data_IF_991065644970
#
_entry.id   IF_991065644970
#
_cell.length_a   1.000
_cell.length_b   1.000
_cell.length_c   1.000
_cell.angle_alpha   90.00
_cell.angle_beta   90.00
_cell.angle_gamma   90.00
#
_symmetry.space_group_name_H-M   'P 1'
#
loop_
_entity.id
_entity.type
_entity.pdbx_description
1 polymer ?
#
# COMPACT_ATOMS: atom_id res chain seq x y z
N UNK A 1 11.50 1.63 8.08
CA UNK A 1 10.11 0.94 9.04
C UNK A 1 9.46 2.15 9.78
N UNK A 2 8.47 2.88 9.47
CA UNK A 2 7.84 3.77 9.98
C UNK A 2 5.99 3.46 10.64
N UNK A 3 5.22 3.59 11.35
CA UNK A 3 4.31 3.80 11.72
C UNK A 3 3.22 5.28 11.86
N UNK A 4 2.45 5.52 11.35
CA UNK A 4 1.97 6.86 11.53
C UNK A 4 0.15 6.54 11.80
N UNK A 5 -0.12 7.51 12.26
CA UNK A 5 -1.98 7.94 12.30
C UNK A 5 -2.42 8.36 10.73
N UNK A 6 -3.23 7.75 9.63
CA UNK A 6 -3.43 8.35 8.75
C UNK A 6 -4.64 8.96 8.53
N UNK A 7 -4.84 10.41 8.73
CA UNK A 7 -6.03 11.39 9.25
C UNK A 7 -7.61 10.59 7.59
N UNK A 8 -8.38 10.67 7.44
CA UNK A 8 -9.20 10.75 6.47
C UNK A 8 -9.78 12.47 6.57
N UNK A 9 -9.61 12.72 5.58
CA UNK A 9 -10.25 14.53 4.93
C UNK A 9 -10.94 13.98 3.69
N UNK A 10 -12.32 13.68 4.22
CA UNK A 10 -13.68 13.65 3.22
C UNK A 10 -13.89 15.32 2.94
N UNK A 11 -14.04 15.88 1.50
CA UNK A 11 -14.48 16.92 1.22
C UNK A 11 -16.22 16.15 1.17
N UNK A 12 -16.80 17.60 1.55
CA UNK A 12 -18.17 17.72 2.06
C UNK A 12 -19.15 17.26 0.72
N UNK A 13 -18.68 16.93 -0.56
CA UNK A 13 -19.03 16.52 -1.99
C UNK A 13 -19.30 15.07 -2.35
N UNK A 14 -18.36 14.63 -1.73
CA UNK A 14 -17.73 12.90 -1.67
C UNK A 14 -19.02 12.04 -0.91
N UNK A 15 -19.42 12.76 -0.18
CA UNK A 15 -20.62 12.07 1.10
C UNK A 15 -21.67 11.74 0.13
N UNK A 16 -22.04 12.23 -1.43
CA UNK A 16 -23.06 11.82 -1.98
C UNK A 16 -23.16 10.59 -2.72
N UNK A 17 -21.46 10.04 -2.92
CA UNK A 17 -21.32 8.93 -4.17
C UNK A 17 -21.43 7.83 -2.96
N UNK A 18 -22.69 6.75 -3.37
CA UNK A 18 -22.77 5.54 -2.61
C UNK A 18 -22.51 4.42 -3.86
N UNK A 19 -21.29 3.91 -3.72
CA UNK A 19 -20.74 2.67 -4.71
C UNK A 19 -20.60 1.52 -3.83
N UNK A 20 -21.60 0.44 -4.60
CA UNK A 20 -21.00 -0.70 -3.47
C UNK A 20 -19.85 -1.12 -4.52
N UNK A 21 -18.47 -1.78 -3.67
CA UNK A 21 -17.57 -2.70 -4.11
C UNK A 21 -17.38 -3.67 -3.76
N UNK A 22 -17.30 -4.62 -4.63
CA UNK A 22 -17.07 -5.76 -5.10
C UNK A 22 -15.93 -5.76 -4.22
N UNK A 23 -15.39 -6.08 -3.16
CA UNK A 23 -13.79 -5.97 -2.82
C UNK A 23 -13.25 -7.68 -2.97
N UNK A 24 -12.25 -8.53 -3.68
CA UNK A 24 -12.10 -9.20 -3.69
C UNK A 24 -11.77 -9.61 -2.64
N UNK A 25 -11.19 -10.62 -2.01
CA UNK A 25 -10.79 -11.57 -0.83
C UNK A 25 -9.21 -11.66 -0.11
N UNK A 26 -9.11 -10.90 0.37
CA UNK A 26 -7.86 -10.05 0.81
C UNK A 26 -7.36 -10.92 2.03
N UNK A 27 -6.88 -11.96 1.60
CA UNK A 27 -6.35 -12.51 3.29
C UNK A 27 -5.60 -11.77 4.13
N UNK A 28 -5.82 -12.35 5.56
CA UNK A 28 -5.44 -11.02 6.62
C UNK A 28 -4.44 -12.29 7.01
N UNK A 29 -3.22 -11.33 8.19
CA UNK A 29 -2.05 -12.46 8.22
C UNK A 29 -2.15 -11.96 9.83
N UNK A 30 -1.14 -11.91 10.43
CA UNK A 30 -0.68 -11.73 11.83
C UNK A 30 -1.97 -10.05 12.04
N UNK A 31 -2.00 -9.95 13.70
CA UNK A 31 -2.57 -9.21 13.74
C UNK A 31 -1.50 -8.45 15.40
N UNK A 32 -1.35 -7.32 15.04
CA UNK A 32 -0.88 -5.92 15.84
C UNK A 32 -1.54 -5.01 16.08
N UNK A 33 -1.95 -4.82 17.53
CA UNK A 33 -2.81 -3.44 17.31
C UNK A 33 -2.32 -2.27 17.88
N UNK A 34 -2.66 -1.51 16.74
CA UNK A 34 -2.40 -0.13 16.57
C UNK A 34 -1.41 0.28 14.85
N UNK A 35 -1.12 -1.27 14.72
CA UNK A 35 0.34 -1.13 14.06
C UNK A 35 1.57 -1.18 15.28
N UNK A 36 1.47 -1.03 16.13
CA UNK A 36 2.41 -0.95 16.84
C UNK A 36 2.77 0.38 17.27
N UNK A 37 1.67 1.69 17.24
CA UNK A 37 1.70 2.69 17.68
C UNK A 37 1.45 2.49 19.10
N UNK A 38 1.99 3.53 20.14
CA UNK A 38 2.07 3.80 21.51
C UNK A 38 0.43 3.43 21.58
N UNK A 39 -0.26 4.46 21.11
CA UNK A 39 -1.76 4.92 21.58
C UNK A 39 -2.24 4.90 20.35
N UNK A 40 -3.88 4.50 20.46
CA UNK A 40 -4.59 4.34 19.32
C UNK A 40 -4.95 6.07 18.69
N UNK A 41 -5.11 5.96 17.11
CA UNK A 41 -5.14 6.76 16.52
C UNK A 41 -6.62 7.47 16.82
N UNK A 42 -7.19 8.40 16.29
CA UNK A 42 -8.51 9.59 16.36
C UNK A 42 -9.48 8.93 15.75
N UNK A 43 -10.60 9.06 15.92
CA UNK A 43 -11.94 8.85 15.17
C UNK A 43 -11.94 8.73 13.56
N UNK A 44 -11.12 9.61 13.34
CA UNK A 44 -11.43 9.59 11.52
C UNK A 44 -9.94 9.66 11.46
N UNK A 45 -9.08 8.67 11.85
CA UNK A 45 -7.77 8.04 11.22
C UNK A 45 -7.82 6.80 11.58
N UNK A 46 -6.85 5.61 10.73
CA UNK A 46 -6.57 5.01 10.89
C UNK A 46 -5.19 4.35 11.40
N UNK A 47 -4.25 3.38 11.64
CA UNK A 47 -2.92 3.71 11.90
C UNK A 47 -2.15 2.42 11.05
N UNK A 48 -1.36 2.45 10.53
CA UNK A 48 -0.70 2.35 9.56
C UNK A 48 1.01 1.98 9.62
N UNK A 49 1.60 0.94 9.63
CA UNK A 49 2.75 0.29 9.72
C UNK A 49 3.29 -0.25 8.40
N UNK A 50 4.26 0.80 7.68
CA UNK A 50 4.83 0.67 6.24
C UNK A 50 6.09 -0.31 6.80
N UNK A 51 6.53 -1.40 6.21
CA UNK A 51 7.92 -2.12 6.62
C UNK A 51 8.58 -2.16 5.30
N UNK A 52 9.44 -1.81 4.94
CA UNK A 52 10.13 -2.31 3.68
C UNK A 52 11.38 -3.08 3.84
N UNK A 53 11.66 -3.67 4.52
CA UNK A 53 12.47 -4.94 4.38
C UNK A 53 13.76 -4.37 4.70
N UNK A 54 15.03 -4.98 5.71
CA UNK A 54 16.16 -4.34 6.18
C UNK A 54 17.27 -4.96 5.48
N UNK A 55 16.96 -6.45 4.88
CA UNK A 55 17.70 -7.12 4.50
C UNK A 55 17.16 -8.37 3.73
N UNK A 56 17.95 -9.17 3.05
CA UNK A 56 17.12 -10.49 1.40
C UNK A 56 15.55 -11.13 2.50
N UNK A 57 16.30 -11.46 3.89
CA UNK A 57 15.19 -11.93 4.64
C UNK A 57 13.48 -11.53 5.05
N UNK A 58 13.86 -10.05 5.45
CA UNK A 58 13.39 -9.21 5.96
C UNK A 58 12.09 -9.03 4.78
N UNK A 59 11.30 -9.62 4.43
CA UNK A 59 10.00 -9.71 3.56
C UNK A 59 9.53 -7.81 3.49
N UNK A 60 8.67 -7.46 2.59
CA UNK A 60 7.87 -6.19 2.66
C UNK A 60 6.74 -6.29 3.81
N UNK A 61 6.21 -5.78 4.57
CA UNK A 61 4.85 -5.88 5.44
C UNK A 61 4.21 -4.69 5.30
N UNK A 62 2.81 -4.39 5.22
CA UNK A 62 2.33 -3.45 5.67
C UNK A 62 0.99 -3.65 6.46
N UNK A 63 0.76 -3.25 7.42
CA UNK A 63 -0.10 -3.56 8.53
C UNK A 63 -1.04 -2.36 8.53
N UNK A 64 -2.58 -2.61 8.30
CA UNK A 64 -3.41 -1.49 8.80
C UNK A 64 -4.96 -1.64 9.77
N UNK A 65 -4.84 -0.61 10.15
CA UNK A 65 -5.84 -1.01 11.32
C UNK A 65 -5.27 -1.98 12.34
N UNK A 66 -4.55 -2.48 12.60
CA UNK A 66 -4.17 -3.62 13.38
C UNK A 66 -4.22 -5.28 12.59
N UNK A 67 -4.38 -4.81 11.58
CA UNK A 67 -3.96 -6.49 10.76
C UNK A 67 -2.97 -6.38 9.31
N UNK A 68 -2.13 -7.19 9.41
CA UNK A 68 -1.36 -7.26 8.43
C UNK A 68 -1.79 -8.05 7.15
N UNK A 69 -1.66 -7.08 6.34
CA UNK A 69 -2.34 -7.32 4.76
C UNK A 69 -1.40 -7.63 3.35
N UNK A 70 0.28 -6.95 3.59
CA UNK A 70 0.90 -7.87 2.74
C UNK A 70 2.70 -8.29 3.61
N UNK A 71 2.38 -9.14 3.63
CA UNK A 71 3.72 -10.21 3.54
C UNK A 71 4.41 -11.35 2.77
N UNK A 72 5.23 -11.65 3.82
CA UNK A 72 5.93 -13.00 2.70
C UNK A 72 4.49 -14.22 3.04
N UNK A 73 4.23 -14.92 1.83
CA UNK A 73 2.83 -15.79 1.65
C UNK A 73 1.57 -15.09 1.84
N UNK A 74 1.86 -13.80 2.17
CA UNK A 74 0.44 -13.37 2.11
C UNK A 74 0.21 -12.08 1.30
N UNK A 75 -1.11 -12.55 0.53
CA UNK A 75 -1.46 -11.97 -0.50
C UNK A 75 -0.54 -11.37 -1.69
N UNK A 76 0.65 -12.11 -1.94
CA UNK A 76 1.91 -12.05 -2.36
C UNK A 76 2.87 -10.88 -2.42
N UNK A 77 3.06 -10.54 -1.09
CA UNK A 77 3.91 -9.76 -0.41
C UNK A 77 5.58 -10.11 -0.70
N UNK A 78 6.03 -9.25 -1.52
CA UNK A 78 7.60 -9.57 -1.86
C UNK A 78 8.58 -8.48 -2.13
N UNK A 79 9.25 -9.24 -3.47
CA UNK A 79 10.05 -8.14 -4.46
C UNK A 79 8.99 -7.36 -5.70
N UNK A 80 9.47 -5.78 -5.50
CA UNK A 80 9.45 -5.18 -6.49
C UNK A 80 8.06 -4.26 -5.59
N UNK A 81 6.96 -3.81 -6.09
CA UNK A 81 6.20 -2.29 -5.57
C UNK A 81 4.52 -3.09 -4.84
N UNK A 82 5.01 -3.24 -3.68
CA UNK A 82 3.43 -3.62 -2.99
C UNK A 82 2.83 -2.96 -2.44
N UNK A 83 1.67 -2.72 -3.45
CA UNK A 83 0.39 -1.75 -2.98
C UNK A 83 -0.50 -2.15 -2.53
N UNK A 84 -0.91 -1.07 -1.51
CA UNK A 84 -2.23 -1.38 -0.61
C UNK A 84 -3.43 -0.07 -1.35
N UNK A 85 -4.66 -0.41 -1.48
CA UNK A 85 -5.71 0.35 -2.08
C UNK A 85 -6.68 0.12 -0.49
N UNK A 86 -7.32 2.15 -0.04
CA UNK A 86 -7.83 1.40 0.73
C UNK A 86 -9.11 2.67 0.51
N UNK A 87 -10.10 2.55 0.84
CA UNK A 87 -11.53 2.95 0.53
C UNK A 87 -11.83 4.01 1.81
N UNK A 88 -11.97 5.93 1.30
CA UNK A 88 -12.22 6.45 2.10
C UNK A 88 -13.84 6.45 2.57
N UNK A 89 -14.53 6.23 2.12
CA UNK A 89 -16.05 5.72 2.41
C UNK A 89 -15.82 4.83 3.95
N UNK A 90 -15.50 3.70 3.62
CA UNK A 90 -15.61 2.62 4.07
C UNK A 90 -15.01 2.43 5.13
N UNK A 91 -13.38 3.29 5.19
CA UNK A 91 -11.98 2.57 5.66
C UNK A 91 -11.95 1.33 5.50
N UNK A 92 -12.32 0.76 4.27
CA UNK A 92 -12.17 -0.86 3.58
C UNK A 92 -10.68 -0.71 3.21
N UNK A 93 -10.41 -1.60 3.06
CA UNK A 93 -9.24 -2.27 2.43
C UNK A 93 -10.11 -3.14 0.91
N UNK A 94 -10.09 -2.39 -0.55
CA UNK A 94 -10.00 -2.61 -1.65
C UNK A 94 -9.21 -3.67 -2.34
N UNK A 95 -7.71 -3.48 -2.09
CA UNK A 95 -6.99 -4.23 -2.87
C UNK A 95 -5.29 -4.09 -2.14
N UNK A 96 -4.91 -5.41 -2.59
CA UNK A 96 -3.77 -5.66 -2.36
C UNK A 96 -3.41 -6.31 -3.76
N UNK A 97 -2.26 -5.50 -4.19
CA UNK A 97 -1.53 -5.91 -5.52
C UNK A 97 -0.05 -5.96 -5.39
N UNK A 98 0.97 -6.36 -5.46
CA UNK A 98 2.06 -6.70 -6.06
C UNK A 98 2.15 -6.55 -7.56
N UNK A 99 3.59 -5.93 -7.83
CA UNK A 99 4.34 -5.69 -9.30
C UNK A 99 5.47 -6.04 -9.16
N UNK A 100 5.98 -7.22 -9.66
CA UNK A 100 7.64 -7.71 -9.98
C UNK A 100 8.40 -6.62 -10.92
N UNK A 101 7.97 -5.38 -10.75
CA UNK A 101 9.27 -4.05 -11.84
C UNK A 101 10.77 -4.58 -12.16
N UNK A 102 11.01 -6.17 -11.61
CA UNK A 102 11.98 -7.10 -12.47
C UNK A 102 11.76 -7.52 -13.67
N UNK A 103 10.66 -8.36 -13.72
CA UNK A 103 9.73 -9.25 -14.85
C UNK A 103 8.75 -8.71 -15.26
N UNK A 104 7.99 -7.80 -15.02
CA UNK A 104 7.00 -7.98 -15.35
C UNK A 104 7.09 -6.30 -16.10
N UNK A 105 5.62 -6.13 -16.82
CA UNK A 105 5.66 -4.83 -17.90
C UNK A 105 4.31 -3.91 -16.76
N UNK A 106 5.21 -2.45 -17.60
CA UNK A 106 4.80 -1.21 -16.52
C UNK A 106 3.13 -1.04 -16.39
N UNK A 107 2.93 -1.38 -17.67
CA UNK A 107 1.20 -1.18 -18.42
C UNK A 107 0.59 -1.23 -16.80
N UNK A 108 0.45 -2.37 -16.04
CA UNK A 108 -0.04 -3.03 -15.28
C UNK A 108 -0.45 -2.02 -13.85
N UNK A 109 0.72 -1.38 -13.90
CA UNK A 109 1.09 -0.65 -12.37
C UNK A 109 0.48 0.84 -13.25
N UNK A 110 0.63 1.36 -14.66
CA UNK A 110 0.14 2.49 -14.85
C UNK A 110 -1.54 2.43 -15.02
N UNK A 111 -2.01 1.41 -15.77
CA UNK A 111 -3.67 1.19 -15.50
C UNK A 111 -4.05 0.92 -14.53
N UNK A 112 -3.51 0.80 -12.90
CA UNK A 112 -3.91 1.07 -11.68
C UNK A 112 -4.15 1.94 -11.25
N UNK A 113 -3.09 3.00 -11.30
CA UNK A 113 -2.86 4.18 -11.06
C UNK A 113 -4.15 5.00 -12.37
N UNK A 114 -4.29 4.95 -12.73
CA UNK A 114 -5.13 5.36 -14.20
C UNK A 114 -6.65 5.05 -13.36
N UNK A 115 -6.96 4.06 -13.02
CA UNK A 115 -8.21 3.22 -12.96
C UNK A 115 -8.07 3.73 -11.01
N UNK A 116 -7.10 4.71 -9.99
CA UNK A 116 -7.89 5.33 -9.11
C UNK A 116 -8.92 6.03 -9.03
N UNK A 117 -9.24 6.51 -7.92
CA UNK A 117 -10.36 7.31 -7.70
C UNK A 117 -9.47 8.29 -6.57
N UNK A 118 -10.23 9.64 -7.01
CA UNK A 118 -10.56 10.87 -6.10
C UNK A 118 -11.00 10.20 -4.48
N UNK A 119 -9.77 10.42 -3.84
CA UNK A 119 -10.05 9.47 -2.59
C UNK A 119 -9.88 8.53 -2.41
N UNK A 120 -9.18 7.70 -3.12
CA UNK A 120 -8.48 6.78 -2.70
C UNK A 120 -7.10 6.97 -1.87
N UNK A 121 -7.01 6.05 -1.02
CA UNK A 121 -5.62 6.27 -0.10
C UNK A 121 -4.58 5.27 -0.34
N UNK A 122 -3.52 5.31 -0.94
CA UNK A 122 -2.35 4.34 -1.40
C UNK A 122 -1.34 4.31 -0.38
N UNK A 123 -1.38 3.24 0.21
CA UNK A 123 -0.07 2.61 1.17
C UNK A 123 0.86 2.01 -0.50
N UNK A 124 2.50 2.12 -0.19
CA UNK A 124 3.05 1.81 -1.17
C UNK A 124 4.56 1.56 -0.44
N UNK A 125 5.17 -0.13 -0.60
CA UNK A 125 6.51 -0.33 -0.43
C UNK A 125 6.98 -0.73 -1.17
N UNK A 126 8.38 -0.70 -1.26
CA UNK A 126 9.46 -1.20 -2.01
C UNK A 126 10.08 -2.36 -1.29
N UNK A 127 10.64 -3.26 -2.28
CA UNK A 127 11.74 -4.18 -1.42
C UNK A 127 12.87 -4.42 -2.08
N UNK A 128 13.92 -4.90 -2.18
CA UNK A 128 15.02 -5.76 -2.62
C UNK A 128 15.41 -4.64 -4.07
N UNK A 129 14.63 -4.61 -4.77
CA UNK A 129 14.89 -3.90 -6.86
C UNK A 129 13.79 -2.92 -7.28
N UNK A 130 13.49 -2.04 -6.73
CA UNK A 130 11.61 -1.48 -7.79
C UNK A 130 12.41 -0.87 -9.09
N UNK A 131 13.75 -0.51 -9.93
CA UNK A 131 13.65 0.67 -10.61
C UNK A 131 14.27 -0.17 -11.91
N UNK A 132 14.80 -1.12 -11.86
CA UNK A 132 16.07 -2.16 -12.54
C UNK A 132 14.98 -1.77 -14.07
N UNK A 133 13.58 -1.57 -14.78
CA UNK A 133 12.85 -1.48 -16.26
C UNK A 133 11.72 -0.30 -15.79
N UNK A 134 12.41 1.47 -15.46
CA UNK A 134 11.25 1.97 -15.58
C UNK A 134 11.61 2.60 -16.89
N UNK A 135 10.75 2.62 -17.87
CA UNK A 135 10.38 3.19 -19.27
C UNK A 135 10.48 4.85 -18.81
N UNK A 136 11.28 5.46 -19.20
CA UNK A 136 11.70 6.77 -19.91
C UNK A 136 10.98 7.90 -19.27
N UNK A 137 11.32 8.24 -17.87
CA UNK A 137 11.60 10.09 -18.27
C UNK A 137 12.27 10.27 -16.51
N UNK A 138 13.13 9.41 -16.75
CA UNK A 138 14.56 10.03 -15.22
C UNK A 138 15.99 10.36 -16.14
N UNK A 139 16.11 11.54 -16.37
CA UNK A 139 17.47 11.89 -16.88
C UNK A 139 18.24 11.08 -15.89
N UNK A 140 19.40 10.60 -16.38
CA UNK A 140 21.03 10.34 -15.84
C UNK A 140 20.92 11.77 -15.07
N UNK A 141 21.64 11.15 -13.71
CA UNK A 141 22.63 11.27 -12.73
C UNK A 141 22.93 9.63 -11.83
N UNK A 142 24.53 9.61 -12.56
CA UNK A 142 25.31 8.75 -11.31
C UNK A 142 25.45 9.83 -10.61
N UNK A 143 25.30 8.78 -9.27
CA UNK A 143 25.93 9.06 -7.94
C UNK A 143 26.39 7.86 -7.70
N UNK A 144 27.73 7.62 -7.71
CA UNK A 144 28.60 6.25 -6.94
C UNK A 144 27.98 6.44 -4.92
N UNK A 145 28.28 5.62 -4.88
CA UNK A 145 28.39 5.06 -3.10
C UNK A 145 28.26 6.03 -2.02
#
# INVERSE_FOLDING_TARGET
NVAYCITFVIPYYFLYASIIHVVPSVAVGERLPNCGLPTACGPESFSAHLFTGVDHHDQPKVCVDGKYIVGEGLNNGGRGINMVVLDTVNKHLQRVVRFDTYQEDSSLLESLLLNLRAGDIVLLVTFDEPTKKYGMFSGSHNEEC
#
